data_IF_935939009138
#
_entry.id   IF_935939009138
#
_cell.length_a   1.000
_cell.length_b   1.000
_cell.length_c   1.000
_cell.angle_alpha   90.00
_cell.angle_beta   90.00
_cell.angle_gamma   90.00
#
_symmetry.space_group_name_H-M   'P 1'
#
loop_
_entity.id
_entity.type
_entity.pdbx_description
1 polymer ?
#
# COMPACT_ATOMS: atom_id res chain seq x y z
N UNK A 1 -27.91 -7.32 -24.96
CA UNK A 1 -28.60 -6.51 -24.35
C UNK A 1 -27.62 -5.49 -23.47
N UNK A 2 -27.01 -4.12 -23.96
CA UNK A 2 -25.48 -3.69 -23.00
C UNK A 2 -26.64 -2.69 -22.19
N UNK A 3 -26.35 -2.95 -21.01
CA UNK A 3 -26.32 -1.58 -19.71
C UNK A 3 -25.30 -2.51 -18.60
N UNK A 4 -24.78 -1.76 -18.19
CA UNK A 4 -24.12 -0.70 -18.42
C UNK A 4 -22.54 -0.25 -17.74
N UNK A 5 -21.56 -0.22 -19.13
CA UNK A 5 -20.43 0.33 -18.12
C UNK A 5 -20.44 1.46 -17.63
N UNK A 6 -20.65 1.84 -16.29
CA UNK A 6 -20.65 2.86 -15.42
C UNK A 6 -18.94 2.91 -15.55
N UNK A 7 -18.77 3.69 -16.75
CA UNK A 7 -17.24 4.38 -16.77
C UNK A 7 -16.70 5.13 -16.02
N UNK A 8 -16.03 4.84 -14.89
CA UNK A 8 -15.68 5.59 -13.41
C UNK A 8 -14.86 6.54 -14.57
N UNK A 9 -15.53 7.57 -14.29
CA UNK A 9 -14.78 8.96 -14.97
C UNK A 9 -14.54 9.61 -13.61
N UNK A 10 -13.37 10.13 -13.46
CA UNK A 10 -12.77 11.27 -12.37
C UNK A 10 -11.81 12.11 -13.49
N UNK A 11 -12.27 13.36 -12.80
CA UNK A 11 -11.36 14.56 -13.56
C UNK A 11 -10.90 15.24 -12.31
N UNK A 12 -9.25 14.72 -12.23
CA UNK A 12 -8.62 15.49 -10.76
C UNK A 12 -7.15 16.16 -11.53
N UNK A 13 -6.72 17.09 -11.29
CA UNK A 13 -5.45 17.94 -11.73
C UNK A 13 -4.21 16.68 -11.44
N UNK A 14 -4.71 15.65 -10.12
CA UNK A 14 -3.65 14.90 -9.96
C UNK A 14 -4.02 13.26 -10.17
N UNK A 15 -3.23 12.79 -10.59
CA UNK A 15 -2.97 11.54 -11.34
C UNK A 15 -4.00 10.37 -10.32
N UNK A 16 -4.63 10.00 -10.83
CA UNK A 16 -5.60 8.77 -10.37
C UNK A 16 -6.00 7.58 -11.02
N UNK A 17 -6.31 6.44 -10.57
CA UNK A 17 -6.70 5.33 -11.47
C UNK A 17 -7.43 4.60 -10.64
N UNK A 18 -8.46 3.93 -10.97
CA UNK A 18 -9.46 2.69 -10.52
C UNK A 18 -8.85 1.54 -10.50
N UNK A 19 -9.38 0.59 -9.83
CA UNK A 19 -8.98 -1.16 -10.11
C UNK A 19 -10.20 -1.84 -9.33
N UNK A 20 -10.74 -2.75 -9.94
CA UNK A 20 -11.52 -3.57 -9.08
C UNK A 20 -11.21 -4.54 -8.16
N UNK A 21 -11.11 -5.21 -7.24
CA UNK A 21 -11.42 -6.75 -6.58
C UNK A 21 -10.04 -7.74 -7.34
N UNK A 22 -10.08 -7.36 -8.52
CA UNK A 22 -8.58 -8.32 -8.97
C UNK A 22 -7.84 -7.50 -9.62
N UNK A 23 -7.89 -6.09 -9.06
CA UNK A 23 -6.71 -5.43 -9.43
C UNK A 23 -6.72 -4.91 -11.19
N UNK A 24 -7.46 -5.32 -11.86
CA UNK A 24 -7.72 -4.89 -12.98
C UNK A 24 -8.29 -3.35 -13.21
N UNK A 25 -7.51 -2.29 -13.95
CA UNK A 25 -7.97 -1.57 -13.80
C UNK A 25 -8.97 -1.01 -14.85
N UNK A 26 -9.80 0.09 -14.10
CA UNK A 26 -11.38 0.33 -14.80
C UNK A 26 -11.50 1.95 -15.23
N UNK A 27 -10.33 2.16 -14.58
CA UNK A 27 -10.21 4.17 -14.86
C UNK A 27 -8.72 4.38 -14.73
N UNK A 28 -8.45 5.29 -15.67
CA UNK A 28 -7.21 6.19 -16.05
C UNK A 28 -6.93 7.49 -16.32
N UNK A 29 -6.75 8.05 -15.63
CA UNK A 29 -6.98 9.84 -16.18
C UNK A 29 -5.41 10.36 -16.72
N UNK A 30 -5.96 11.88 -17.88
CA UNK A 30 -4.92 12.53 -18.35
C UNK A 30 -3.97 12.64 -17.45
N UNK A 31 -3.80 12.89 -16.34
CA UNK A 31 -2.86 13.31 -14.99
C UNK A 31 -2.07 11.91 -15.06
N UNK A 32 -2.54 11.00 -14.42
CA UNK A 32 -1.76 9.59 -14.43
C UNK A 32 -1.24 8.98 -15.77
N UNK A 33 -2.05 9.26 -17.08
CA UNK A 33 -0.83 9.05 -18.50
C UNK A 33 -0.24 10.24 -18.59
N UNK A 34 -0.05 11.13 -17.87
CA UNK A 34 0.99 12.36 -18.21
C UNK A 34 2.35 12.03 -17.58
N UNK A 35 1.57 11.51 -16.19
CA UNK A 35 2.79 11.45 -14.35
C UNK A 35 3.71 10.24 -14.97
N UNK A 36 2.69 8.86 -15.05
CA UNK A 36 3.43 7.65 -15.26
C UNK A 36 3.52 7.17 -16.52
N UNK A 37 3.29 7.48 -18.08
CA UNK A 37 3.41 7.09 -18.85
C UNK A 37 2.65 6.49 -19.72
N UNK A 38 1.50 6.34 -19.05
CA UNK A 38 1.03 4.83 -19.83
C UNK A 38 -0.40 5.55 -20.69
N UNK A 39 -0.44 5.34 -21.82
CA UNK A 39 -2.19 5.82 -22.42
C UNK A 39 -2.83 5.23 -21.57
N UNK A 40 -4.68 5.81 -21.33
CA UNK A 40 -5.77 4.90 -21.11
C UNK A 40 -5.63 3.85 -21.39
N UNK A 41 -5.69 3.69 -22.79
CA UNK A 41 -5.68 2.56 -24.18
C UNK A 41 -4.96 1.66 -23.25
N UNK A 42 -3.58 1.78 -23.03
CA UNK A 42 -2.70 0.69 -22.36
C UNK A 42 -2.79 0.54 -20.81
N UNK A 43 -3.19 1.26 -20.30
CA UNK A 43 -3.85 0.87 -19.08
C UNK A 43 -5.56 0.31 -18.47
N UNK A 44 -6.68 0.59 -19.02
CA UNK A 44 -7.33 -0.19 -19.25
C UNK A 44 -7.39 -1.53 -19.31
N UNK A 45 -8.44 -2.10 -18.51
CA UNK A 45 -8.36 -3.92 -18.45
C UNK A 45 -6.81 -4.32 -18.55
N UNK A 46 -5.90 -3.76 -18.40
CA UNK A 46 -4.42 -4.25 -17.94
C UNK A 46 -4.38 -4.61 -16.10
N UNK A 47 -3.88 -5.37 -15.66
CA UNK A 47 -3.69 -5.60 -14.25
C UNK A 47 -2.48 -4.50 -13.87
N UNK A 48 -3.08 -3.77 -12.55
CA UNK A 48 -2.00 -2.77 -12.00
C UNK A 48 -0.36 -3.05 -11.65
N UNK A 49 -0.64 -4.71 -11.42
CA UNK A 49 0.96 -5.08 -11.17
C UNK A 49 1.30 -5.54 -12.47
N UNK A 50 1.02 -5.42 -13.90
CA UNK A 50 1.81 -5.24 -15.02
C UNK A 50 2.25 -3.84 -15.07
N UNK A 51 1.78 -2.75 -15.05
CA UNK A 51 2.23 -1.58 -14.91
C UNK A 51 2.81 -1.09 -13.87
N UNK A 52 2.15 -0.70 -13.02
CA UNK A 52 2.55 0.60 -12.20
C UNK A 52 3.66 0.17 -10.67
N UNK A 53 3.72 -1.43 -10.64
CA UNK A 53 4.61 -2.42 -9.38
C UNK A 53 5.01 -1.46 -8.33
N UNK A 54 3.98 -0.85 -7.52
CA UNK A 54 4.13 -0.19 -6.30
C UNK A 54 4.84 -0.71 -5.21
N UNK A 55 5.97 -0.04 -5.04
CA UNK A 55 6.31 0.03 -3.45
C UNK A 55 6.63 1.12 -2.62
N UNK A 56 6.76 1.21 -1.53
CA UNK A 56 6.46 1.65 -0.26
C UNK A 56 8.31 2.33 0.06
N UNK A 57 8.68 2.83 0.75
CA UNK A 57 9.33 3.33 1.08
C UNK A 57 10.35 2.50 1.80
N UNK A 58 9.56 0.82 2.29
CA UNK A 58 10.30 0.18 2.88
C UNK A 58 10.29 -1.24 1.89
N UNK A 59 10.26 -0.81 1.22
CA UNK A 59 10.24 -2.01 0.01
C UNK A 59 9.33 -3.03 -0.04
N UNK A 60 8.02 -2.53 1.18
CA UNK A 60 6.51 -3.42 0.57
C UNK A 60 6.28 -3.32 -0.87
N UNK A 61 5.65 -4.38 -1.05
CA UNK A 61 5.00 -4.25 -2.92
C UNK A 61 3.50 -4.31 -2.74
N UNK A 62 3.35 -3.12 -3.50
CA UNK A 62 1.90 -2.78 -3.86
C UNK A 62 1.56 -3.03 -5.14
N UNK A 63 0.40 -3.48 -5.56
CA UNK A 63 0.28 -2.93 -7.12
C UNK A 63 1.20 -4.77 -7.52
N UNK A 64 0.60 -5.85 -6.75
CA UNK A 64 1.02 -7.48 -6.80
C UNK A 64 -0.02 -8.27 -6.87
N UNK A 65 0.03 -9.50 -6.93
CA UNK A 65 -1.63 -10.61 -7.00
C UNK A 65 -2.01 -10.42 -5.76
N UNK A 66 -1.46 -10.47 -4.60
CA UNK A 66 -1.78 -9.59 -3.07
C UNK A 66 -1.73 -8.42 -2.60
N UNK A 67 -1.94 -7.56 -2.97
CA UNK A 67 -1.78 -6.76 -3.01
C UNK A 67 -2.23 -5.98 -1.64
N UNK A 68 -1.94 -5.22 -0.48
CA UNK A 68 -2.24 -5.29 1.32
C UNK A 68 -3.69 -4.19 0.99
N UNK A 69 -3.35 -3.31 0.31
CA UNK A 69 -4.48 -2.44 -0.28
C UNK A 69 -5.74 -2.86 -0.03
N UNK A 70 -5.37 -3.84 -1.19
CA UNK A 70 -6.73 -5.06 -1.60
C UNK A 70 -7.52 -5.97 -0.66
N UNK A 71 -6.73 -6.81 0.38
CA UNK A 71 -6.96 -7.53 1.39
C UNK A 71 -7.74 -6.68 2.22
N UNK A 72 -6.94 -5.29 2.30
CA UNK A 72 -7.46 -4.41 3.11
C UNK A 72 -8.80 -4.10 2.97
N UNK A 73 -9.37 -3.53 2.14
CA UNK A 73 -11.06 -3.13 1.19
C UNK A 73 -11.48 -4.12 1.46
N UNK A 74 -11.37 -5.70 1.23
CA UNK A 74 -12.08 -7.05 0.91
C UNK A 74 -12.63 -6.94 2.50
N UNK A 75 -11.53 -6.33 3.49
CA UNK A 75 -12.09 -6.68 4.92
C UNK A 75 -12.64 -5.66 5.73
N UNK A 76 -13.31 -5.05 4.72
CA UNK A 76 -13.69 -3.51 4.96
C UNK A 76 -13.08 -2.93 6.05
N UNK A 77 -12.03 -2.60 5.49
CA UNK A 77 -10.94 -1.89 6.20
C UNK A 77 -10.67 -0.98 5.32
N UNK A 78 -10.14 0.15 5.79
CA UNK A 78 -10.45 1.29 4.88
C UNK A 78 -8.47 1.68 4.95
N UNK A 79 -8.11 1.53 3.25
CA UNK A 79 -6.63 1.25 3.30
C UNK A 79 -6.31 3.11 3.64
N UNK A 80 -5.24 2.76 4.06
CA UNK A 80 -4.31 3.97 4.59
C UNK A 80 -3.72 4.92 3.35
N UNK A 81 -3.33 5.78 3.68
CA UNK A 81 -2.87 6.90 3.07
C UNK A 81 -1.12 6.73 3.02
N UNK A 82 -0.23 6.16 1.61
CA UNK A 82 1.42 5.98 2.10
C UNK A 82 1.64 6.34 0.65
N UNK A 83 3.09 6.87 0.90
CA UNK A 83 4.09 7.01 0.06
C UNK A 83 4.86 5.82 -0.35
N UNK A 84 5.00 5.67 -1.52
CA UNK A 84 5.35 4.71 -2.63
C UNK A 84 5.72 5.33 -3.61
N UNK A 85 6.56 4.32 -4.15
CA UNK A 85 6.79 4.62 -5.71
C UNK A 85 6.45 3.90 -6.49
N UNK A 86 5.99 3.98 -8.02
CA UNK A 86 5.16 3.69 -8.86
C UNK A 86 6.64 3.56 -10.17
N UNK A 87 6.45 2.70 -11.23
CA UNK A 87 6.88 2.52 -11.96
C UNK A 87 6.14 3.34 -12.85
N UNK A 88 7.12 3.67 -13.74
CA UNK A 88 6.55 4.68 -15.32
C UNK A 88 6.73 3.42 -16.50
N UNK A 89 6.37 3.93 -17.34
CA UNK A 89 6.52 3.16 -19.10
C UNK A 89 7.59 3.05 -19.32
N UNK A 90 8.43 4.38 -18.91
CA UNK A 90 10.02 4.21 -19.00
C UNK A 90 10.70 3.56 -18.31
N UNK A 91 10.00 3.26 -16.97
CA UNK A 91 11.37 1.85 -16.30
C UNK A 91 11.67 2.55 -15.12
N UNK A 92 11.88 3.91 -15.08
CA UNK A 92 11.82 3.85 -13.83
C UNK A 92 11.02 4.34 -12.62
N UNK A 93 11.02 4.94 -11.79
CA UNK A 93 10.39 5.20 -10.71
C UNK A 93 10.15 6.49 -9.86
N UNK A 94 8.43 6.67 -9.84
CA UNK A 94 8.26 8.44 -9.28
C UNK A 94 7.29 7.98 -7.99
N UNK A 95 7.99 9.02 -7.21
CA UNK A 95 7.29 8.75 -5.71
C UNK A 95 5.83 9.79 -5.24
N UNK A 96 4.99 9.05 -4.75
CA UNK A 96 3.80 9.48 -4.91
C UNK A 96 3.00 9.68 -3.38
N UNK A 97 2.01 10.33 -2.58
CA UNK A 97 1.23 9.78 -1.56
C UNK A 97 0.17 9.67 -2.05
N UNK A 98 -0.20 8.67 -1.99
CA UNK A 98 -1.30 7.58 -2.20
C UNK A 98 -2.37 7.65 -1.61
N UNK A 99 -3.71 8.02 -1.59
CA UNK A 99 -4.64 8.26 -0.81
C UNK A 99 -6.06 6.92 -1.62
N UNK A 100 -6.63 6.05 -1.13
CA UNK A 100 -7.31 5.32 -1.71
C UNK A 100 -8.64 5.13 -1.40
N UNK A 101 -9.36 5.66 -1.89
CA UNK A 101 -10.77 5.41 -1.45
C UNK A 101 -11.46 4.38 -1.88
N UNK A 102 -12.50 3.43 -1.32
CA UNK A 102 -13.10 1.86 -1.32
C UNK A 102 -14.58 2.15 -1.53
N UNK A 103 -15.13 2.25 -3.18
CA UNK A 103 -16.38 2.58 -3.28
C UNK A 103 -16.81 0.64 -3.67
N UNK A 104 -18.11 0.92 -2.75
CA UNK A 104 -18.98 -0.70 -2.50
C UNK A 104 -20.20 -0.42 -3.67
N UNK A 105 -20.24 -0.75 -4.70
CA UNK A 105 -21.07 -1.35 -5.73
C UNK A 105 -21.69 -2.19 -4.80
N UNK A 106 -23.31 -2.08 -4.88
CA UNK A 106 -24.16 -3.73 -4.79
C UNK A 106 -23.97 -4.83 -5.52
N UNK A 107 -22.92 -4.85 -6.71
CA UNK A 107 -23.89 -5.38 -7.81
C UNK A 107 -22.31 -6.18 -8.64
N UNK A 108 -21.20 -5.52 -8.56
CA UNK A 108 -19.87 -6.04 -9.90
C UNK A 108 -18.85 -6.11 -8.23
N UNK A 109 -18.57 -5.39 -7.25
CA UNK A 109 -18.06 -5.36 -5.88
C UNK A 109 -17.11 -3.85 -5.35
N UNK A 110 -15.76 -3.99 -4.86
CA UNK A 110 -15.22 -3.64 -4.62
C UNK A 110 -14.35 -2.31 -5.17
N UNK A 111 -14.80 -1.48 -5.42
CA UNK A 111 -13.96 -0.80 -6.35
C UNK A 111 -12.92 -0.18 -5.77
N UNK A 112 -11.58 0.37 -6.11
CA UNK A 112 -10.56 1.13 -5.05
C UNK A 112 -10.09 2.05 -6.43
N UNK A 113 -10.41 3.43 -5.68
CA UNK A 113 -9.66 4.85 -6.15
C UNK A 113 -8.60 4.86 -5.82
N UNK A 114 -7.30 5.21 -6.55
CA UNK A 114 -6.04 5.94 -6.04
C UNK A 114 -5.93 7.23 -6.44
N UNK A 115 -5.94 8.06 -5.59
CA UNK A 115 -5.59 9.41 -5.66
C UNK A 115 -3.89 9.37 -5.48
N UNK A 116 -2.81 9.64 -6.56
CA UNK A 116 -1.74 9.75 -6.06
C UNK A 116 -0.93 11.40 -6.48
N UNK A 117 -0.67 11.86 -5.50
CA UNK A 117 0.07 13.23 -5.11
C UNK A 117 1.24 12.91 -5.38
N UNK A 118 1.83 13.41 -6.61
CA UNK A 118 3.32 13.83 -6.59
C UNK A 118 4.07 13.91 -5.41
N UNK A 119 4.95 13.29 -5.10
CA UNK A 119 6.22 14.56 -3.97
C UNK A 119 7.04 15.03 -5.08
N UNK A 120 7.50 16.02 -4.57
CA UNK A 120 8.89 16.73 -5.20
C UNK A 120 10.20 15.56 -4.87
N UNK A 121 11.07 15.51 -5.87
CA UNK A 121 12.32 14.81 -5.85
C UNK A 121 12.30 13.82 -5.95
N UNK A 122 11.80 12.93 -6.70
CA UNK A 122 12.11 11.27 -6.69
C UNK A 122 12.11 10.32 -7.88
N UNK A 123 13.26 10.58 -8.69
CA UNK A 123 13.74 9.43 -9.52
C UNK A 123 14.70 8.60 -8.90
N UNK A 124 14.26 7.43 -8.36
CA UNK A 124 15.41 6.84 -7.65
C UNK A 124 16.08 5.52 -8.69
N UNK A 125 17.42 5.59 -8.60
CA UNK A 125 18.39 4.67 -9.75
C UNK A 125 18.29 3.63 -8.53
N UNK A 126 17.66 2.55 -8.33
CA UNK A 126 17.79 1.40 -7.63
C UNK A 126 19.12 0.08 -8.49
N UNK A 127 20.14 0.59 -8.06
CA UNK A 127 21.34 -0.81 -8.53
C UNK A 127 21.59 -1.09 -6.97
N UNK A 128 20.66 -2.61 -6.55
CA UNK A 128 21.66 -3.61 -5.65
C UNK A 128 20.47 -4.05 -4.78
N UNK A 129 19.77 -5.18 -5.31
CA UNK A 129 19.58 -6.65 -4.91
C UNK A 129 20.60 -7.33 -4.54
N UNK A 130 20.33 -8.11 -3.29
CA UNK A 130 20.39 -9.49 -2.60
C UNK A 130 19.95 -9.92 -1.47
N UNK A 131 18.96 -10.95 -1.75
CA UNK A 131 18.91 -12.20 -1.83
C UNK A 131 18.65 -12.60 -0.21
N UNK A 132 17.43 -13.31 -0.48
CA UNK A 132 16.84 -14.43 -0.01
C UNK A 132 17.21 -15.20 1.63
N UNK A 133 16.48 -14.85 2.77
CA UNK A 133 15.82 -16.44 2.77
C UNK A 133 15.41 -16.75 4.65
N UNK A 134 14.24 -17.47 4.12
CA UNK A 134 13.46 -18.56 5.38
C UNK A 134 12.49 -17.29 7.00
N UNK A 135 11.15 -17.15 6.75
CA UNK A 135 10.35 -17.71 7.94
C UNK A 135 9.01 -17.92 7.14
N UNK A 136 8.45 -19.36 7.02
CA UNK A 136 7.45 -19.67 6.72
C UNK A 136 7.18 -20.59 7.98
N UNK A 137 6.79 -19.71 8.96
CA UNK A 137 6.25 -21.06 10.22
C UNK A 137 5.21 -20.18 11.08
N UNK A 138 4.62 -18.62 10.65
CA UNK A 138 3.73 -18.61 11.52
C UNK A 138 2.54 -17.90 10.93
N UNK A 139 1.58 -18.19 9.72
CA UNK A 139 0.58 -17.90 9.33
C UNK A 139 -0.86 -17.77 9.77
N UNK A 140 -0.63 -17.82 10.98
CA UNK A 140 -1.81 -17.63 11.83
C UNK A 140 -2.21 -16.46 12.34
N UNK A 141 -2.71 -15.73 11.50
CA UNK A 141 -3.18 -14.49 11.91
C UNK A 141 -2.58 -13.13 11.31
N UNK A 142 -3.03 -13.01 9.92
CA UNK A 142 -1.91 -11.83 8.88
C UNK A 142 -3.01 -10.76 8.81
N UNK A 143 -2.42 -10.14 9.84
CA UNK A 143 -2.85 -9.13 10.02
C UNK A 143 -2.22 -8.04 9.92
N UNK A 144 -0.71 -8.58 10.77
CA UNK A 144 0.36 -7.15 10.44
C UNK A 144 1.17 -7.81 9.99
N UNK A 145 2.28 -6.96 8.81
CA UNK A 145 3.56 -7.13 7.85
C UNK A 145 3.99 -7.34 8.87
N UNK A 146 5.29 -8.23 8.50
CA UNK A 146 6.75 -8.94 9.07
C UNK A 146 7.43 -7.32 9.42
N UNK A 147 7.12 -6.21 8.65
CA UNK A 147 7.72 -5.08 9.60
C UNK A 147 7.13 -4.40 10.80
N UNK A 148 5.52 -4.66 11.15
CA UNK A 148 5.13 -4.28 11.45
C UNK A 148 4.83 -5.12 12.95
N UNK A 149 5.02 -6.08 12.32
CA UNK A 149 5.73 -7.49 13.68
C UNK A 149 6.83 -7.07 14.51
N UNK A 150 7.82 -6.63 13.68
CA UNK A 150 8.98 -6.33 14.14
C UNK A 150 9.39 -5.08 14.87
N UNK A 151 8.54 -4.07 14.51
CA UNK A 151 8.21 -2.59 15.74
C UNK A 151 7.50 -3.48 16.53
N UNK A 152 6.25 -3.76 16.52
CA UNK A 152 5.48 -4.35 17.94
C UNK A 152 6.20 -5.21 18.74
N UNK A 153 7.41 -6.17 18.38
CA UNK A 153 8.31 -7.04 19.35
C UNK A 153 9.18 -6.13 19.83
N UNK A 154 9.84 -4.71 19.29
CA UNK A 154 10.48 -4.18 19.67
C UNK A 154 9.66 -2.79 20.90
N UNK A 155 8.49 -2.80 20.56
CA UNK A 155 7.88 -2.05 21.17
C UNK A 155 7.45 -2.76 23.08
N UNK A 156 7.20 -4.41 22.41
CA UNK A 156 6.78 -5.05 24.08
C UNK A 156 7.76 -4.71 24.10
N UNK A 157 9.63 -4.97 23.92
CA UNK A 157 10.89 -5.04 24.78
C UNK A 157 11.12 -3.35 25.48
N UNK A 158 10.27 -2.70 25.41
CA UNK A 158 9.70 -1.35 26.21
C UNK A 158 11.17 -0.18 24.99
N UNK A 159 11.33 -0.54 23.77
CA UNK A 159 12.34 0.48 23.00
C UNK A 159 11.57 1.35 22.45
N UNK A 160 12.74 2.86 22.94
CA UNK A 160 11.89 4.12 22.35
C UNK A 160 11.69 4.21 20.79
N UNK A 161 11.00 5.20 20.27
CA UNK A 161 11.26 4.95 18.75
C UNK A 161 12.40 5.50 17.99
N UNK A 162 13.18 6.11 18.55
CA UNK A 162 14.53 6.19 18.66
C UNK A 162 15.88 4.86 17.79
N UNK A 163 15.16 4.38 19.29
CA UNK A 163 15.96 3.07 19.34
C UNK A 163 15.56 1.74 18.21
N UNK A 164 14.34 2.16 17.89
CA UNK A 164 13.89 1.55 17.28
C UNK A 164 14.05 1.45 15.86
N UNK A 165 14.00 2.69 15.57
CA UNK A 165 14.73 3.41 14.12
C UNK A 165 16.43 2.94 13.78
N UNK A 166 17.04 3.21 15.20
CA UNK A 166 18.54 2.53 15.06
C UNK A 166 18.20 1.13 14.51
N UNK A 167 17.81 0.19 15.36
CA UNK A 167 17.70 -1.27 15.34
C UNK A 167 17.46 -2.04 13.96
N UNK A 168 16.27 -1.05 13.53
CA UNK A 168 16.02 -1.02 12.16
C UNK A 168 16.46 -0.66 11.04
N UNK A 169 17.42 0.28 11.11
CA UNK A 169 18.34 0.83 9.80
C UNK A 169 16.83 1.89 9.35
N UNK A 170 16.20 2.47 9.84
CA UNK A 170 15.08 3.57 9.19
C UNK A 170 15.06 4.45 10.13
N UNK A 171 13.84 5.65 9.14
CA UNK A 171 14.00 7.14 9.99
C UNK A 171 13.18 6.77 10.85
N UNK A 172 13.22 7.47 11.95
CA UNK A 172 12.10 7.80 13.16
C UNK A 172 10.61 8.01 12.52
N UNK A 173 10.18 9.00 11.33
CA UNK A 173 9.51 9.13 11.25
C UNK A 173 8.91 8.06 10.56
N UNK A 174 9.56 6.95 9.53
CA UNK A 174 9.00 5.64 9.66
C UNK A 174 8.85 4.86 10.44
N UNK A 175 9.28 4.54 11.52
CA UNK A 175 9.15 4.04 13.06
C UNK A 175 7.33 4.20 13.29
N UNK A 176 7.10 6.00 13.56
CA UNK A 176 5.89 6.42 13.97
C UNK A 176 5.16 6.22 13.26
N UNK A 177 4.94 5.80 11.37
CA UNK A 177 4.29 5.58 10.91
C UNK A 177 3.73 3.98 11.03
N UNK A 178 5.03 2.91 11.04
CA UNK A 178 4.96 1.78 11.22
C UNK A 178 3.62 1.49 12.50
N UNK A 179 4.35 2.33 13.80
CA UNK A 179 3.36 2.00 14.97
C UNK A 179 1.91 2.59 14.70
N UNK A 180 1.68 3.93 13.80
CA UNK A 180 0.13 4.05 13.73
C UNK A 180 -0.23 2.98 12.80
N UNK A 181 0.12 2.71 11.81
CA UNK A 181 -0.80 1.61 11.04
C UNK A 181 -1.00 0.21 11.59
N UNK A 182 0.28 0.07 12.90
CA UNK A 182 -0.41 -1.27 13.74
C UNK A 182 -1.73 -1.18 14.69
N UNK A 183 -1.22 0.12 15.17
CA UNK A 183 -1.96 0.54 16.48
C UNK A 183 -3.61 0.98 15.66
N UNK A 184 -3.70 0.79 14.35
CA UNK A 184 -5.02 0.70 13.92
C UNK A 184 -5.72 -0.64 13.59
N UNK A 185 -4.54 -1.53 12.64
CA UNK A 185 -4.88 -2.86 12.39
C UNK A 185 -5.33 -3.40 14.23
N UNK A 186 -4.81 -3.39 14.89
CA UNK A 186 -4.62 -3.98 16.39
C UNK A 186 -5.60 -3.39 16.96
N UNK A 187 -6.74 -2.13 16.16
CA UNK A 187 -7.88 -1.53 17.13
C UNK A 187 -7.44 -0.86 18.25
N UNK A 188 -6.05 -0.40 18.39
CA UNK A 188 -5.32 -0.09 19.70
C UNK A 188 -4.83 1.44 19.43
N UNK A 189 -5.25 1.80 21.05
CA UNK A 189 -5.42 3.87 21.38
C UNK A 189 -4.06 3.84 21.50
N UNK A 190 -3.02 3.07 22.34
CA UNK A 190 -1.79 3.37 22.60
C UNK A 190 -0.82 2.30 22.40
N UNK A 191 0.54 2.37 22.49
CA UNK A 191 1.76 1.58 22.14
C UNK A 191 1.37 0.65 23.21
N UNK A 192 0.84 0.45 24.36
CA UNK A 192 0.74 -0.45 25.56
C UNK A 192 -0.46 -1.09 25.24
N UNK A 193 -1.43 -0.87 24.54
CA UNK A 193 -2.47 -1.01 24.34
C UNK A 193 -2.23 -2.01 22.46
N UNK A 194 -1.83 -1.92 22.26
CA UNK A 194 -1.41 -2.77 21.33
C UNK A 194 -0.44 -4.28 21.57
N UNK A 195 0.19 -3.41 22.13
CA UNK A 195 0.96 -4.76 22.92
C UNK A 195 0.16 -5.89 23.86
N UNK A 196 -0.83 -5.25 24.72
CA UNK A 196 -1.34 -5.80 25.44
C UNK A 196 -2.65 -6.97 24.36
N UNK A 197 -3.27 -6.17 22.90
CA UNK A 197 -4.01 -6.67 21.83
C UNK A 197 -3.31 -8.09 21.48
N UNK A 198 -1.84 -7.58 21.16
CA UNK A 198 -1.03 -8.30 19.97
C UNK A 198 -0.84 -9.58 20.99
N UNK A 199 0.01 -9.80 22.52
CA UNK A 199 -0.35 -10.65 23.51
C UNK A 199 -1.34 -11.56 23.79
N UNK A 200 -2.74 -10.79 23.54
CA UNK A 200 -3.77 -11.45 23.20
C UNK A 200 -3.69 -12.76 22.19
N UNK A 201 -4.05 -12.08 21.32
CA UNK A 201 -3.64 -12.82 19.77
C UNK A 201 -2.76 -13.77 19.77
N UNK A 202 -1.75 -13.81 20.12
CA UNK A 202 -0.81 -14.66 20.19
C UNK A 202 0.33 -14.56 18.96
N UNK A 203 0.32 -12.92 18.42
CA UNK A 203 1.28 -12.38 17.92
C UNK A 203 2.58 -12.31 18.37
N UNK A 204 2.95 -11.81 19.62
CA UNK A 204 4.02 -11.88 19.88
C UNK A 204 3.97 -12.20 21.94
#
# INVERSE_FOLDING_TARGET
MATGTHGIVFSTGEPAFAVDRHGTILAWNEAAASSLGYTEAEALGSKCWQLVRGKDTFGNRYCCEHCPMMEMAIRHQSPYRCSMSLKTATGTLKRYKVSTLVLFDGHDGETLIHLCHAEPGGSMNTSRVSSDSNHDANSSLGILTPRELQVLQHLADGHATEDVATLLSISTATVRNHIEHLLHKLHAHSRLEAVAVARRLGLI
#
